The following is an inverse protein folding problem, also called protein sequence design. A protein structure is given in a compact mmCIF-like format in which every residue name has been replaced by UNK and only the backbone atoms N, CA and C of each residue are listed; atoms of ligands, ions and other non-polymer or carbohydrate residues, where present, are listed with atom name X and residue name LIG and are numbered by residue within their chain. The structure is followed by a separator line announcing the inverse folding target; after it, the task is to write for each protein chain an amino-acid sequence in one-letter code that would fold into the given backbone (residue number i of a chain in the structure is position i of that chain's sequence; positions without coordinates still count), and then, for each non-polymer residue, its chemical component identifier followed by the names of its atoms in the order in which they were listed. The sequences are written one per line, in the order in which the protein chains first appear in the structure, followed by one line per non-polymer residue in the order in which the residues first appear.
data_IF_841689450632
#
_entry.id   IF_841689450632
#
_cell.length_a   1.000
_cell.length_b   1.000
_cell.length_c   1.000
_cell.angle_alpha   90.00
_cell.angle_beta   90.00
_cell.angle_gamma   90.00
#
_symmetry.space_group_name_H-M   'P 1'
#
loop_
_entity.id
_entity.type
_entity.pdbx_description
1 polymer ?
#
# COMPACT_ATOMS: atom_id res chain seq x y z
N UNK A 1 4.00 16.59 8.34
CA UNK A 1 4.42 17.79 7.83
C UNK A 1 3.32 18.86 7.81
N UNK A 2 1.79 18.16 7.29
CA UNK A 2 0.56 18.58 6.83
C UNK A 2 0.18 19.39 8.80
N UNK A 3 0.26 18.90 9.69
CA UNK A 3 0.28 19.81 11.27
C UNK A 3 0.85 20.81 11.48
N UNK A 4 2.65 20.26 10.95
CA UNK A 4 3.40 21.20 11.41
C UNK A 4 3.83 22.86 10.55
N UNK A 5 2.78 22.41 9.41
CA UNK A 5 1.86 23.59 8.17
C UNK A 5 1.02 24.54 8.73
N UNK A 6 0.20 23.27 9.52
CA UNK A 6 -1.35 24.28 9.38
C UNK A 6 -1.11 25.43 10.69
N UNK A 7 -0.26 24.93 11.73
CA UNK A 7 -0.06 26.34 12.99
C UNK A 7 1.11 26.73 12.48
N UNK A 8 1.82 26.79 11.68
CA UNK A 8 3.16 27.54 11.68
C UNK A 8 2.61 29.29 11.32
N UNK A 9 3.61 29.68 11.84
CA UNK A 9 2.89 31.27 12.56
C UNK A 9 3.53 32.01 10.82
N UNK A 10 2.54 32.33 10.14
CA UNK A 10 2.75 33.56 9.20
C UNK A 10 1.86 32.64 7.83
N UNK A 11 1.35 31.40 8.28
CA UNK A 11 0.68 30.42 7.61
C UNK A 11 -0.80 29.88 8.06
N UNK A 12 -1.09 31.19 9.19
CA UNK A 12 -2.94 30.93 9.67
C UNK A 12 -3.81 31.08 8.93
N UNK A 13 -3.88 31.97 7.81
CA UNK A 13 -4.53 31.50 6.25
C UNK A 13 -5.05 30.09 5.79
N UNK A 14 -3.66 29.26 5.45
CA UNK A 14 -3.83 27.89 5.38
C UNK A 14 -4.07 27.10 6.12
N UNK A 15 -4.54 27.26 7.47
CA UNK A 15 -4.38 26.04 8.12
C UNK A 15 -5.50 25.32 8.04
N UNK A 16 -6.56 25.18 7.42
CA UNK A 16 -7.39 24.06 6.53
C UNK A 16 -7.07 23.34 5.46
N UNK A 17 -6.26 24.20 4.81
CA UNK A 17 -6.02 23.33 3.47
C UNK A 17 -4.59 22.47 4.30
N UNK A 18 -4.40 22.67 5.44
CA UNK A 18 -3.18 21.55 5.51
C UNK A 18 -3.52 20.54 6.98
N UNK A 19 -4.64 21.08 7.28
CA UNK A 19 -5.57 20.21 8.09
C UNK A 19 -6.69 19.25 8.03
N UNK A 20 -7.11 19.87 6.31
CA UNK A 20 -7.86 18.56 5.41
C UNK A 20 -7.32 17.77 4.94
N UNK A 21 -5.53 17.86 4.24
CA UNK A 21 -4.55 16.77 4.00
C UNK A 21 -4.46 15.56 5.15
N UNK A 22 -3.83 16.64 6.52
CA UNK A 22 -3.62 15.88 7.56
C UNK A 22 -4.74 14.89 7.71
N UNK A 23 -5.99 15.32 7.55
CA UNK A 23 -7.37 13.79 7.94
C UNK A 23 -7.29 12.84 6.68
N UNK A 24 -6.93 13.19 5.91
CA UNK A 24 -7.06 12.65 4.48
C UNK A 24 -5.98 11.09 4.95
N UNK A 25 -4.38 12.02 5.34
CA UNK A 25 -3.77 11.02 5.40
C UNK A 25 -3.99 10.35 6.34
N UNK A 26 -4.64 10.68 7.53
CA UNK A 26 -5.24 9.61 8.83
C UNK A 26 -5.80 8.71 8.20
N UNK A 27 -6.81 9.00 7.38
CA UNK A 27 -7.58 8.09 6.77
C UNK A 27 -6.92 7.00 5.87
N UNK A 28 -6.23 7.15 5.24
CA UNK A 28 -4.81 6.28 4.58
C UNK A 28 -4.46 5.60 5.63
N UNK A 29 -3.66 6.14 6.50
CA UNK A 29 -2.81 5.11 7.67
C UNK A 29 -3.76 4.34 8.72
N UNK A 30 -5.24 4.42 8.99
CA UNK A 30 -5.49 3.53 9.37
C UNK A 30 -6.50 2.67 8.83
N UNK A 31 -6.10 2.75 7.42
CA UNK A 31 -6.64 1.95 6.30
C UNK A 31 -5.42 0.63 6.31
N UNK A 32 -3.91 1.40 6.04
CA UNK A 32 -3.30 0.67 6.10
C UNK A 32 -2.95 -0.35 7.25
N UNK A 33 -2.98 0.01 8.67
CA UNK A 33 -3.33 -0.56 9.99
C UNK A 33 -4.44 -2.00 9.97
N UNK A 34 -5.53 -1.00 9.40
CA UNK A 34 -6.37 -2.43 9.36
C UNK A 34 -6.09 -3.57 7.94
N UNK A 35 -5.12 -3.09 7.20
CA UNK A 35 -4.41 -3.93 6.20
C UNK A 35 -3.42 -5.11 6.63
N UNK A 36 -2.99 -4.86 7.95
CA UNK A 36 -1.99 -5.41 8.60
C UNK A 36 -2.46 -6.79 9.35
N UNK A 37 -3.88 -6.31 10.11
CA UNK A 37 -4.70 -7.37 10.53
C UNK A 37 -5.15 -8.63 9.51
N UNK A 38 -5.39 -7.61 8.49
CA UNK A 38 -5.85 -8.81 7.55
C UNK A 38 -4.95 -9.59 6.66
N UNK A 39 -3.70 -8.93 6.42
CA UNK A 39 -2.28 -9.73 6.23
C UNK A 39 -2.60 -11.25 7.02
N UNK A 40 -2.38 -10.69 8.19
CA UNK A 40 -2.22 -11.83 9.31
C UNK A 40 -3.80 -13.09 9.17
N UNK A 41 -4.62 -12.44 8.81
CA UNK A 41 -5.83 -13.14 8.89
C UNK A 41 -5.77 -14.14 7.56
N UNK A 42 -5.47 -13.49 6.16
CA UNK A 42 -4.90 -14.41 5.32
C UNK A 42 -4.38 -15.51 5.23
N UNK A 43 -2.80 -15.51 5.95
CA UNK A 43 -2.39 -16.52 6.42
C UNK A 43 -2.59 -17.59 6.98
N UNK A 44 -3.84 -17.37 8.09
CA UNK A 44 -4.42 -17.94 8.93
C UNK A 44 -5.10 -18.80 8.43
N UNK A 45 -5.76 -18.15 7.20
CA UNK A 45 -6.79 -18.81 6.28
C UNK A 45 -5.80 -20.43 5.41
N UNK A 46 -5.09 -19.51 4.87
CA UNK A 46 -4.26 -20.75 4.42
C UNK A 46 -3.71 -21.77 5.71
N UNK A 47 -3.47 -21.77 6.36
CA UNK A 47 -3.13 -22.62 7.23
C UNK A 47 -4.48 -23.36 7.61
N UNK A 48 -5.08 -22.78 7.95
CA UNK A 48 -6.46 -23.84 8.25
C UNK A 48 -6.65 -24.83 7.11
N UNK A 49 -6.78 -24.95 5.60
CA UNK A 49 -6.46 -25.97 4.88
C UNK A 49 -5.88 -26.72 4.92
N UNK A 50 -4.56 -26.28 5.47
CA UNK A 50 -3.54 -27.47 5.60
C UNK A 50 -4.19 -28.61 6.59
N UNK A 51 -5.14 -27.85 7.27
CA UNK A 51 -5.81 -29.09 8.47
C UNK A 51 -6.78 -29.84 8.19
N UNK A 52 -7.31 -28.83 6.87
CA UNK A 52 -8.57 -29.85 6.17
C UNK A 52 -8.38 -31.61 6.13
N UNK A 53 -9.42 -32.37 5.91
CA UNK A 53 -9.33 -33.82 5.76
C UNK A 53 -9.03 -33.75 4.39
N UNK A 54 -8.52 -34.97 3.73
CA UNK A 54 -7.82 -35.39 2.59
C UNK A 54 -7.93 -37.12 1.78
N UNK A 55 -8.86 -37.78 2.88
CA UNK A 55 -8.71 -39.10 2.26
C UNK A 55 -9.71 -39.01 1.78
N UNK A 56 -10.91 -38.89 1.41
CA UNK A 56 -11.98 -38.80 -0.19
C UNK A 56 -11.62 -37.99 -0.76
N UNK A 57 -11.62 -38.75 -2.28
CA UNK A 57 -12.42 -37.92 -3.09
C UNK A 57 -12.54 -36.35 -3.14
N UNK A 58 -13.51 -35.86 -2.68
CA UNK A 58 -14.63 -35.00 -2.12
C UNK A 58 -13.65 -34.24 -1.10
N UNK A 59 -12.86 -34.66 -0.06
CA UNK A 59 -12.23 -34.34 1.10
C UNK A 59 -10.90 -33.27 -0.02
N UNK A 60 -10.23 -34.44 -0.89
CA UNK A 60 -9.02 -33.53 -1.45
C UNK A 60 -9.93 -32.39 -2.63
N UNK A 61 -10.85 -32.36 -3.14
CA UNK A 61 -11.74 -31.36 -3.89
C UNK A 61 -11.93 -29.97 -3.19
N UNK A 62 -12.65 -30.59 -1.84
CA UNK A 62 -12.96 -29.44 -1.17
C UNK A 62 -11.21 -28.47 -0.56
N UNK A 63 -10.93 -29.64 -0.23
CA UNK A 63 -9.70 -28.49 0.50
C UNK A 63 -9.00 -27.88 -0.95
N UNK A 64 -9.03 -28.42 -2.13
CA UNK A 64 -8.10 -27.92 -3.51
C UNK A 64 -9.16 -26.50 -4.06
N UNK A 65 -10.52 -26.52 -3.58
CA UNK A 65 -10.97 -25.39 -3.60
C UNK A 65 -10.57 -24.16 -2.50
N UNK A 66 -10.56 -24.82 -1.31
CA UNK A 66 -10.45 -23.65 -0.20
C UNK A 66 -9.20 -23.08 -0.72
N UNK A 67 -8.30 -23.90 -1.04
CA UNK A 67 -7.09 -23.34 -0.69
C UNK A 67 -6.87 -22.06 -2.28
N UNK A 68 -7.35 -22.27 -2.89
CA UNK A 68 -7.48 -21.82 -4.18
C UNK A 68 -8.26 -20.28 -3.97
N UNK A 69 -9.13 -20.35 -2.93
CA UNK A 69 -10.16 -19.23 -2.42
C UNK A 69 -9.14 -18.11 -1.11
N UNK A 70 -8.18 -19.32 -0.23
CA UNK A 70 -7.11 -18.65 0.43
C UNK A 70 -6.39 -18.30 0.00
N UNK A 71 -5.35 -18.44 -1.27
CA UNK A 71 -4.57 -18.08 -1.64
C UNK A 71 -4.83 -16.58 -2.54
N UNK A 72 -6.05 -16.10 -3.37
CA UNK A 72 -6.78 -15.46 -4.01
C UNK A 72 -7.06 -14.51 -2.85
N UNK A 73 -7.34 -14.80 -1.56
CA UNK A 73 -7.61 -13.80 -1.06
C UNK A 73 -6.07 -13.10 -0.36
N UNK A 74 -5.08 -13.98 0.01
CA UNK A 74 -3.68 -13.78 0.73
C UNK A 74 -3.01 -12.53 -0.92
N UNK A 75 -3.29 -12.81 -1.81
CA UNK A 75 -2.66 -12.05 -3.15
C UNK A 75 -3.51 -10.92 -2.88
N UNK A 76 -4.92 -10.61 -2.96
CA UNK A 76 -5.55 -9.36 -2.86
C UNK A 76 -5.48 -8.32 -1.80
N UNK A 77 -4.58 -8.79 -0.67
CA UNK A 77 -4.01 -8.36 0.79
C UNK A 77 -3.16 -7.20 -0.08
N UNK A 78 -2.06 -7.86 -0.58
CA UNK A 78 -0.69 -6.79 -0.43
C UNK A 78 -0.87 -5.77 -1.82
N UNK A 79 -2.18 -6.13 -2.70
CA UNK A 79 -2.40 -5.67 -3.63
C UNK A 79 -3.11 -4.27 -3.11
N UNK A 80 -4.08 -4.55 -2.45
CA UNK A 80 -4.71 -3.28 -1.67
C UNK A 80 -3.63 -2.32 -1.01
N UNK A 81 -2.98 -3.42 0.36
CA UNK A 81 -1.84 -2.33 0.40
C UNK A 81 -1.13 -1.39 -0.75
N UNK A 82 -0.32 -1.29 -1.56
CA UNK A 82 0.00 -0.63 -2.42
C UNK A 82 -0.96 -0.03 -3.29
N UNK A 83 -2.33 -0.52 -3.57
CA UNK A 83 -3.11 0.93 -3.82
C UNK A 83 -3.73 1.61 -2.84
N UNK A 84 -3.08 1.48 -1.58
CA UNK A 84 -3.50 2.39 -0.56
C UNK A 84 -2.39 3.34 -0.48
N UNK A 85 -1.40 2.97 -0.45
CA UNK A 85 -0.22 3.67 -0.38
C UNK A 85 0.04 4.27 -1.61
N UNK A 86 -0.21 3.99 -2.53
CA UNK A 86 0.02 4.89 -3.83
C UNK A 86 -1.28 6.09 -3.42
N UNK A 87 -2.38 6.08 -3.42
CA UNK A 87 -2.95 7.37 -2.28
C UNK A 87 -2.20 7.77 -1.58
N UNK A 88 -1.34 7.57 -0.81
CA UNK A 88 -0.40 8.83 -0.01
C UNK A 88 0.20 9.58 -0.82
N UNK A 89 0.69 9.31 -1.99
CA UNK A 89 1.87 9.38 -2.69
C UNK A 89 1.38 11.06 -3.35
N UNK A 90 0.41 11.40 -3.69
CA UNK A 90 -0.26 12.81 -3.94
C UNK A 90 -0.10 13.91 -2.81
N UNK A 91 -0.67 13.31 -1.26
CA UNK A 91 -0.30 14.21 0.10
C UNK A 91 1.17 14.38 0.29
N UNK A 92 1.73 13.38 -0.16
CA UNK A 92 3.28 13.92 -0.04
C UNK A 92 4.24 15.27 -0.63
N UNK A 93 3.34 15.02 -2.16
CA UNK A 93 3.81 15.63 -3.29
C UNK A 93 3.42 17.02 -3.14
N UNK A 94 2.04 17.09 -2.40
CA UNK A 94 1.28 18.00 -1.59
C UNK A 94 2.21 19.00 -0.77
N UNK A 95 2.79 17.90 0.52
CA UNK A 95 3.78 18.71 1.27
C UNK A 95 5.21 19.09 1.09
N UNK A 96 5.32 18.30 -0.25
CA UNK A 96 6.79 18.56 -0.27
C UNK A 96 6.38 20.22 -1.12
N UNK A 97 5.60 20.64 -2.31
CA UNK A 97 5.52 21.86 -2.38
C UNK A 97 5.03 22.89 -1.74
N UNK A 98 4.09 22.50 -1.01
CA UNK A 98 3.54 23.63 0.01
C UNK A 98 3.77 23.60 1.26
N UNK A 99 4.36 22.62 2.04
CA UNK A 99 4.17 22.50 3.42
C UNK A 99 5.32 23.06 4.14
N UNK A 100 5.35 22.83 5.33
CA UNK A 100 6.79 23.77 6.11
C UNK A 100 8.40 23.71 4.99
N UNK A 101 8.84 24.25 4.84
CA UNK A 101 9.92 23.86 3.87
C UNK A 101 10.99 23.51 4.67
N UNK A 102 11.26 23.74 6.55
CA UNK A 102 12.12 23.12 7.22
C UNK A 102 11.18 21.64 7.55
N UNK A 103 10.40 20.79 7.05
CA UNK A 103 9.97 20.10 7.13
C UNK A 103 10.09 18.88 5.45
N UNK A 104 10.84 19.61 4.82
CA UNK A 104 10.48 19.03 3.31
C UNK A 104 10.71 17.63 3.31
N UNK A 105 12.29 17.48 3.91
CA UNK A 105 12.98 16.02 3.83
C UNK A 105 11.82 15.21 4.61
N UNK A 106 11.06 15.18 5.63
CA UNK A 106 10.16 14.23 5.84
C UNK A 106 9.18 13.77 5.19
N UNK A 107 8.46 14.82 3.98
CA UNK A 107 7.70 14.04 2.95
C UNK A 107 8.87 12.99 2.04
N UNK A 108 10.13 13.72 1.56
CA UNK A 108 10.98 12.88 1.12
C UNK A 108 11.18 11.79 1.51
N UNK A 109 10.97 11.81 2.92
CA UNK A 109 11.32 10.02 3.54
C UNK A 109 9.88 9.36 3.55
N UNK A 110 9.08 10.22 3.76
CA UNK A 110 7.88 8.97 3.54
C UNK A 110 7.44 8.94 2.04
N UNK A 111 8.13 9.38 0.95
CA UNK A 111 7.54 9.25 -0.21
C UNK A 111 8.74 7.69 -0.51
N UNK A 112 9.86 7.96 -0.18
CA UNK A 112 10.65 6.55 -0.40
C UNK A 112 10.30 5.37 0.77
N UNK A 113 9.80 5.49 2.16
CA UNK A 113 8.96 4.62 2.69
C UNK A 113 7.70 4.11 1.79
N UNK A 114 7.18 5.01 1.41
CA UNK A 114 6.15 4.52 0.11
C UNK A 114 6.31 3.72 -0.66
N UNK A 115 6.81 4.11 -1.65
CA UNK A 115 8.06 2.94 -2.65
C UNK A 115 8.03 1.68 -2.15
N UNK A 116 9.23 1.87 -0.98
CA UNK A 116 9.93 0.35 -0.57
C UNK A 116 8.40 -0.36 -0.19
N UNK A 117 7.32 -0.02 0.85
CA UNK A 117 6.33 -0.90 0.94
C UNK A 117 5.45 -1.45 -0.45
N UNK A 118 5.17 -0.13 -1.11
CA UNK A 118 4.74 -0.94 -2.63
C UNK A 118 5.95 -2.13 -3.71
N UNK A 119 7.09 -1.90 -3.24
CA UNK A 119 8.10 -2.52 -4.03
C UNK A 119 8.02 -4.29 -3.11
N UNK A 120 7.79 -4.10 -1.31
CA UNK A 120 7.90 -5.26 -0.48
C UNK A 120 6.04 -5.80 -0.77
N UNK A 121 4.79 -5.37 -0.98
CA UNK A 121 3.68 -5.53 -1.37
C UNK A 121 3.94 -6.66 -2.92
N UNK A 122 4.29 -5.70 -3.25
CA UNK A 122 4.57 -6.04 -4.96
C UNK A 122 5.00 -7.96 -4.99
N UNK A 123 5.99 -7.92 -4.03
CA UNK A 123 6.56 -9.45 -3.96
C UNK A 123 6.04 -10.51 -3.58
N UNK A 124 4.95 -9.60 -2.46
CA UNK A 124 4.13 -10.62 -1.80
C UNK A 124 2.62 -11.15 -3.10
N UNK A 125 2.81 -10.03 -3.54
CA UNK A 125 1.65 -10.35 -4.66
C UNK A 125 2.05 -11.10 -5.41
N UNK A 126 3.05 -11.25 -6.13
CA UNK A 126 4.07 -12.39 -7.22
C UNK A 126 3.91 -13.68 -7.10
N UNK A 127 4.53 -13.80 -5.12
CA UNK A 127 4.80 -15.48 -4.52
C UNK A 127 3.55 -16.10 -4.46
N UNK A 128 1.82 -15.11 -4.20
CA UNK A 128 1.13 -15.71 -3.52
C UNK A 128 0.43 -16.48 -5.12
N UNK A 129 0.04 -15.09 -5.98
CA UNK A 129 -0.25 -15.38 -7.49
C UNK A 129 0.36 -16.31 -8.09
N UNK A 130 1.27 -16.40 -8.13
CA UNK A 130 1.96 -18.17 -8.65
C UNK A 130 1.76 -19.44 -7.95
N UNK A 131 0.93 -19.25 -6.96
CA UNK A 131 -0.12 -20.29 -6.05
C UNK A 131 -1.18 -20.42 -6.15
N UNK A 132 -1.89 -19.52 -7.59
CA UNK A 132 -3.29 -19.37 -7.90
C UNK A 132 -2.83 -20.57 -9.22
N UNK A 133 -4.71 -21.63 -9.00
CA UNK A 133 -4.81 -21.82 -10.69
C UNK A 133 -5.39 -21.39 -11.67
N UNK A 134 -5.85 -20.66 -11.08
CA UNK A 134 -6.48 -19.80 -12.39
C UNK A 134 -5.57 -18.66 -12.93
N UNK A 135 -4.48 -18.92 -14.04
CA UNK A 135 -3.56 -18.47 -14.43
C UNK A 135 -3.52 -16.74 -15.14
N UNK A 136 -5.11 -16.76 -15.52
CA UNK A 136 -5.75 -15.66 -15.97
C UNK A 136 -6.10 -14.69 -14.73
N UNK A 137 -6.43 -15.16 -13.78
CA UNK A 137 -6.58 -14.13 -12.35
C UNK A 137 -5.20 -13.63 -12.16
N UNK A 138 -4.06 -15.15 -11.98
CA UNK A 138 -2.90 -14.59 -11.44
C UNK A 138 -2.40 -13.59 -11.85
N UNK A 139 -2.24 -13.32 -13.19
CA UNK A 139 -1.53 -12.96 -14.12
C UNK A 139 -2.03 -11.28 -13.94
N UNK A 140 -3.41 -11.24 -13.99
CA UNK A 140 -4.18 -9.59 -14.46
C UNK A 140 -3.58 -9.05 -12.82
N UNK A 141 -3.56 -9.54 -11.83
CA UNK A 141 -3.58 -9.58 -10.12
C UNK A 141 -1.81 -9.01 -10.46
N UNK A 142 -1.02 -9.87 -10.63
CA UNK A 142 0.65 -9.50 -11.50
C UNK A 142 0.72 -8.36 -12.24
N UNK A 143 0.04 -7.91 -13.47
CA UNK A 143 0.03 -6.98 -14.20
C UNK A 143 -0.65 -5.94 -13.54
N UNK A 144 -1.28 -5.50 -12.56
CA UNK A 144 -1.41 -4.55 -11.82
C UNK A 144 -0.86 -3.90 -10.65
N UNK A 145 -0.25 -5.12 -10.00
CA UNK A 145 0.95 -4.97 -9.09
C UNK A 145 2.40 -4.53 -9.75
N UNK A 146 2.21 -4.67 -10.83
CA UNK A 146 3.27 -4.14 -11.82
C UNK A 146 3.44 -2.36 -12.00
N UNK A 147 2.09 -1.93 -12.44
CA UNK A 147 1.41 -0.92 -13.13
C UNK A 147 1.21 -0.06 -11.78
N UNK A 148 1.06 -0.28 -10.69
CA UNK A 148 1.01 0.68 -9.51
C UNK A 148 2.64 0.78 -8.70
N UNK A 149 3.78 -0.59 -9.01
CA UNK A 149 5.13 -0.20 -8.40
C UNK A 149 5.35 0.78 -9.41
N UNK A 150 5.06 0.77 -11.24
CA UNK A 150 5.53 1.64 -11.74
C UNK A 150 5.13 3.15 -11.24
N UNK A 151 3.82 3.31 -11.33
CA UNK A 151 3.35 4.88 -10.84
C UNK A 151 3.62 5.30 -9.23
N UNK A 152 4.13 4.20 -8.51
CA UNK A 152 4.53 4.57 -7.26
C UNK A 152 6.04 5.45 -7.11
N UNK A 153 7.04 4.66 -8.67
CA UNK A 153 8.36 4.78 -8.71
C UNK A 153 8.25 6.84 -9.28
N UNK A 154 7.41 6.45 -10.20
CA UNK A 154 7.45 7.32 -11.14
C UNK A 154 7.09 8.96 -10.27
N UNK A 155 6.19 8.84 -9.42
CA UNK A 155 5.65 9.60 -8.12
C UNK A 155 6.51 10.23 -7.31
N UNK A 156 7.19 9.39 -6.58
CA UNK A 156 8.67 8.90 -5.57
C UNK A 156 9.64 9.74 -6.28
N UNK A 157 10.10 10.13 -7.78
CA UNK A 157 10.96 10.51 -8.24
C UNK A 157 10.48 12.01 -8.16
N UNK A 158 9.18 12.05 -8.25
CA UNK A 158 8.85 13.21 -8.73
C UNK A 158 8.78 14.42 -7.43
N UNK A 159 8.68 13.58 -5.99
CA UNK A 159 8.49 13.79 -5.05
C UNK A 159 9.44 14.43 -4.68
N UNK A 160 10.71 13.35 -4.43
CA UNK A 160 12.25 13.87 -4.41
C UNK A 160 13.02 14.79 -4.95
N UNK A 161 12.35 14.98 -6.30
CA UNK A 161 12.76 16.40 -7.04
C UNK A 161 12.17 17.51 -6.88
N UNK A 162 11.12 17.66 -6.29
CA UNK A 162 10.60 19.09 -5.37
C UNK A 162 11.01 19.13 -3.81
N UNK A 163 11.51 17.82 -3.34
CA UNK A 163 12.21 18.32 -1.95
C UNK A 163 13.36 18.97 -2.27
N UNK A 164 14.52 18.24 -2.75
CA UNK A 164 15.56 18.60 -3.37
C UNK A 164 15.68 20.32 -3.83
N UNK A 165 14.35 20.62 -4.24
CA UNK A 165 14.56 22.51 -4.55
C UNK A 165 14.46 23.27 -3.51
N UNK A 166 13.90 22.71 -2.22
CA UNK A 166 13.34 23.18 -0.86
C UNK A 166 14.72 22.94 0.01
N UNK A 167 15.68 22.14 -0.02
CA UNK A 167 16.95 21.60 1.19
C UNK A 167 18.18 22.28 0.33
N UNK A 168 17.97 22.20 -0.82
CA UNK A 168 19.34 23.04 -1.21
C UNK A 168 20.28 22.16 -1.87
#
# INVERSE_FOLDING_TARGET
VANLSAHKRGWDDRWKEFSDQAVKGQDIMERLLKLVDEDTAAFAKIMNVFSMPKGTEEEKAARAEAMEKATLYATQVPLRTMQTVLEAMPLALEMARKGNPASASDAGVGAIAALAAVKGAQLNVRINAAGLKDRAMADSLTAEAEKIAKEAAEKEAEILSEVNKNIG
#
